data_IF_806399249033
#
_entry.id   IF_806399249033
#
_cell.length_a   1.000
_cell.length_b   1.000
_cell.length_c   1.000
_cell.angle_alpha   90.00
_cell.angle_beta   90.00
_cell.angle_gamma   90.00
#
_symmetry.space_group_name_H-M   'P 1'
#
loop_
_entity.id
_entity.type
_entity.pdbx_description
1 polymer ?
#
# COMPACT_ATOMS: atom_id res chain seq x y z
N UNK A 1 -50.69 14.10 23.58
CA UNK A 1 -50.27 15.95 22.92
C UNK A 1 -49.39 16.23 22.10
N UNK A 2 -50.01 16.67 20.88
CA UNK A 2 -48.73 16.83 20.00
C UNK A 2 -47.91 18.14 19.74
N UNK A 3 -47.20 18.43 20.63
CA UNK A 3 -45.98 19.51 20.17
C UNK A 3 -45.39 19.55 19.08
N UNK A 4 -45.56 20.25 18.27
CA UNK A 4 -45.20 20.55 16.90
C UNK A 4 -43.96 21.69 17.00
N UNK A 5 -42.74 21.47 16.69
CA UNK A 5 -41.32 22.19 16.72
C UNK A 5 -41.19 22.74 15.11
N UNK A 6 -41.51 24.02 15.19
CA UNK A 6 -40.95 24.69 13.58
C UNK A 6 -39.79 25.03 13.65
N UNK A 7 -39.82 25.74 12.38
CA UNK A 7 -38.15 25.12 11.64
C UNK A 7 -36.66 26.26 12.47
N UNK A 8 -35.99 25.72 12.38
CA UNK A 8 -34.85 26.97 11.53
C UNK A 8 -33.88 27.13 10.50
N UNK A 9 -34.17 27.20 9.22
CA UNK A 9 -33.40 27.42 8.37
C UNK A 9 -32.09 28.30 8.24
N UNK A 10 -31.02 27.22 8.95
CA UNK A 10 -29.60 27.74 8.74
C UNK A 10 -28.99 28.29 7.45
N UNK A 11 -28.92 29.38 6.84
CA UNK A 11 -28.21 29.83 5.52
C UNK A 11 -26.75 29.52 6.07
N UNK A 12 -26.72 29.11 4.18
CA UNK A 12 -25.67 29.26 3.51
C UNK A 12 -24.60 30.17 3.14
N UNK A 13 -23.09 29.41 4.42
CA UNK A 13 -22.34 30.76 4.43
C UNK A 13 -21.29 30.12 3.34
N UNK A 14 -20.88 30.69 2.42
CA UNK A 14 -20.18 30.67 1.01
C UNK A 14 -18.48 31.32 2.02
N UNK A 15 -17.58 30.33 2.70
CA UNK A 15 -16.45 30.57 2.99
C UNK A 15 -16.09 29.59 2.24
N UNK A 16 -14.78 29.78 1.23
CA UNK A 16 -13.61 30.10 0.93
C UNK A 16 -12.49 28.98 0.99
N UNK A 17 -12.53 28.27 -0.08
CA UNK A 17 -11.50 27.47 -0.25
C UNK A 17 -9.88 28.58 -0.04
N UNK A 18 -9.50 28.85 1.01
CA UNK A 18 -7.57 28.83 1.03
C UNK A 18 -7.29 28.89 2.27
N UNK A 19 -6.90 27.38 2.85
CA UNK A 19 -6.04 27.62 3.57
C UNK A 19 -5.66 25.63 3.85
N UNK A 20 -4.82 25.10 1.86
CA UNK A 20 -3.81 24.05 2.73
C UNK A 20 -2.60 23.68 1.33
N UNK A 21 -1.60 24.85 1.82
CA UNK A 21 -0.65 24.18 1.34
C UNK A 21 0.55 24.81 2.18
N UNK A 22 0.38 23.97 3.59
CA UNK A 22 1.58 24.19 4.13
C UNK A 22 1.69 22.96 4.84
N UNK A 23 2.20 22.25 4.40
CA UNK A 23 2.39 20.83 5.00
C UNK A 23 3.28 19.70 3.89
N UNK A 24 4.57 20.29 3.09
CA UNK A 24 4.98 19.08 2.47
C UNK A 24 6.53 19.56 2.56
N UNK A 25 7.29 20.10 3.57
CA UNK A 25 8.77 20.29 4.60
C UNK A 25 8.70 19.70 5.80
N UNK A 26 8.64 18.79 5.80
CA UNK A 26 9.31 17.93 7.19
C UNK A 26 10.26 17.10 7.49
N UNK A 27 10.99 18.36 7.99
CA UNK A 27 12.56 17.88 7.76
C UNK A 27 12.61 16.16 8.08
N UNK A 28 13.04 15.40 7.35
CA UNK A 28 13.81 14.15 8.30
C UNK A 28 15.20 14.19 8.49
N UNK A 29 15.45 14.26 9.86
CA UNK A 29 16.80 14.17 10.35
C UNK A 29 17.24 12.72 10.33
N UNK A 30 18.21 12.93 9.59
CA UNK A 30 19.42 12.36 8.54
C UNK A 30 19.98 12.40 9.84
N UNK A 31 19.63 11.27 11.24
CA UNK A 31 21.14 11.03 11.36
C UNK A 31 22.33 10.49 10.43
N UNK A 32 23.41 11.72 10.69
CA UNK A 32 24.66 11.77 10.44
C UNK A 32 25.88 10.65 10.63
N UNK A 33 25.47 9.37 10.26
CA UNK A 33 26.74 8.53 10.66
C UNK A 33 27.63 8.72 9.66
N UNK A 34 28.67 9.77 10.15
CA UNK A 34 30.73 9.87 9.99
C UNK A 34 30.92 8.58 10.53
N UNK A 35 31.50 7.56 10.18
CA UNK A 35 33.24 7.43 10.39
C UNK A 35 33.51 6.49 9.94
N UNK A 36 34.55 6.72 9.35
CA UNK A 36 35.78 5.79 8.73
C UNK A 36 35.55 5.52 7.05
N UNK A 37 36.58 6.23 6.25
CA UNK A 37 37.39 5.95 5.35
C UNK A 37 38.70 5.21 5.46
N UNK A 38 39.73 4.63 6.30
CA UNK A 38 40.29 4.26 6.24
C UNK A 38 41.18 2.43 6.33
N UNK A 39 41.87 1.97 5.86
CA UNK A 39 42.43 0.79 5.41
C UNK A 39 41.52 0.09 4.08
N UNK A 40 42.11 0.25 2.86
CA UNK A 40 42.37 -0.96 2.50
C UNK A 40 43.85 -0.27 1.47
N UNK A 41 44.86 -0.24 1.83
CA UNK A 41 46.28 -0.03 1.26
C UNK A 41 47.08 -1.00 1.54
N UNK A 42 46.88 -1.83 0.94
CA UNK A 42 48.29 -2.94 1.32
C UNK A 42 47.76 -4.48 0.35
N UNK A 43 47.77 -4.57 -1.08
CA UNK A 43 48.73 -5.72 -1.13
C UNK A 43 49.02 -5.58 -2.67
N UNK A 44 50.34 -5.70 -3.02
CA UNK A 44 50.76 -5.25 -4.35
C UNK A 44 50.87 -6.43 -5.45
N UNK A 45 51.89 -5.95 -6.36
CA UNK A 45 53.22 -6.65 -7.06
C UNK A 45 52.37 -7.35 -8.16
N UNK A 46 52.43 -6.86 -9.29
CA UNK A 46 53.00 -7.66 -10.63
C UNK A 46 52.17 -7.73 -11.96
N UNK A 47 51.96 -6.65 -12.45
CA UNK A 47 51.22 -7.00 -14.15
C UNK A 47 51.91 -5.95 -14.86
N UNK A 48 52.99 -5.32 -14.89
CA UNK A 48 53.15 -4.16 -15.79
C UNK A 48 54.07 -5.16 -17.04
N UNK A 49 54.47 -6.11 -16.93
CA UNK A 49 55.11 -6.71 -18.25
C UNK A 49 54.69 -7.25 -19.26
N UNK A 50 52.89 -6.80 -19.75
CA UNK A 50 52.38 -7.41 -20.68
C UNK A 50 51.73 -6.68 -22.29
N UNK A 51 51.83 -5.82 -21.47
CA UNK A 51 51.55 -4.63 -22.74
C UNK A 51 51.84 -4.21 -23.94
N UNK A 52 53.38 -4.29 -23.99
CA UNK A 52 53.52 -4.08 -24.93
C UNK A 52 54.15 -5.04 -26.39
N UNK A 53 53.57 -6.27 -26.62
CA UNK A 53 53.77 -7.02 -27.21
C UNK A 53 52.38 -7.03 -27.86
N UNK A 54 51.10 -6.67 -27.68
CA UNK A 54 50.03 -5.85 -28.32
C UNK A 54 49.85 -4.99 -29.10
N UNK A 55 50.35 -3.93 -29.18
CA UNK A 55 50.52 -2.80 -30.20
C UNK A 55 50.90 -3.15 -31.21
N UNK A 56 52.28 -4.02 -31.76
CA UNK A 56 52.56 -3.85 -32.91
C UNK A 56 51.87 -5.44 -34.30
N UNK A 57 51.23 -5.54 -32.83
CA UNK A 57 50.45 -6.62 -33.92
C UNK A 57 49.22 -6.09 -34.40
N UNK A 58 48.57 -4.88 -34.22
CA UNK A 58 47.34 -4.47 -34.44
C UNK A 58 47.92 -3.94 -35.45
N UNK A 59 48.75 -3.26 -35.71
CA UNK A 59 49.46 -2.11 -37.02
C UNK A 59 50.09 -3.16 -38.22
N UNK A 60 49.90 -4.52 -37.99
CA UNK A 60 50.31 -5.11 -39.28
C UNK A 60 48.65 -5.97 -39.95
N UNK A 61 47.99 -6.18 -39.19
CA UNK A 61 46.48 -6.44 -39.69
C UNK A 61 45.74 -5.30 -40.08
N UNK A 62 45.80 -4.18 -40.04
CA UNK A 62 45.65 -2.82 -40.54
C UNK A 62 45.56 -2.99 -42.30
N UNK A 63 46.78 -3.01 -42.79
CA UNK A 63 46.87 -2.87 -44.00
C UNK A 63 46.80 -4.20 -44.81
N UNK A 64 46.24 -5.08 -44.55
CA UNK A 64 45.34 -5.82 -45.43
C UNK A 64 44.08 -6.16 -46.36
N UNK A 65 42.85 -4.83 -45.01
CA UNK A 65 42.04 -4.88 -45.29
C UNK A 65 41.62 -3.50 -45.80
N UNK A 66 42.33 -2.83 -46.61
CA UNK A 66 41.71 -1.68 -47.45
C UNK A 66 41.56 -1.77 -48.49
N UNK A 67 40.89 -2.59 -49.17
CA UNK A 67 40.45 -2.62 -50.21
C UNK A 67 39.15 -3.66 -51.48
N UNK A 68 38.34 -3.76 -49.87
CA UNK A 68 36.69 -3.88 -50.56
C UNK A 68 36.19 -2.71 -50.08
N UNK A 69 35.54 -1.65 -51.06
CA UNK A 69 34.53 -0.67 -50.43
C UNK A 69 33.30 -1.73 -50.20
N UNK A 70 33.09 -1.93 -50.92
CA UNK A 70 31.63 -3.38 -50.33
C UNK A 70 31.66 -3.98 -48.97
N UNK A 71 32.70 -4.50 -48.92
CA UNK A 71 32.67 -4.86 -47.42
C UNK A 71 32.30 -4.27 -46.11
N UNK A 72 32.44 -2.91 -45.94
CA UNK A 72 32.17 -2.18 -44.79
C UNK A 72 30.59 -1.37 -44.63
N UNK A 73 30.06 -1.67 -46.33
CA UNK A 73 28.41 -1.63 -46.38
C UNK A 73 28.00 -2.86 -45.82
N UNK A 74 28.15 -4.13 -45.57
CA UNK A 74 27.69 -5.11 -44.88
C UNK A 74 27.59 -5.46 -43.72
N UNK A 75 28.53 -4.93 -42.83
CA UNK A 75 28.58 -4.69 -41.58
C UNK A 75 27.77 -3.53 -40.97
N UNK A 76 27.01 -2.98 -41.50
CA UNK A 76 26.10 -1.86 -40.18
C UNK A 76 24.79 -2.36 -40.64
N UNK A 77 24.31 -3.12 -41.86
CA UNK A 77 23.23 -3.23 -41.72
C UNK A 77 22.57 -4.57 -40.72
N UNK A 78 23.60 -5.18 -40.45
CA UNK A 78 23.40 -6.33 -39.39
C UNK A 78 23.13 -5.68 -38.00
N UNK A 79 23.56 -4.74 -38.01
CA UNK A 79 23.81 -4.16 -35.98
C UNK A 79 22.60 -3.57 -35.89
N UNK A 80 21.33 -3.12 -36.80
CA UNK A 80 19.91 -2.74 -36.26
C UNK A 80 19.21 -3.62 -35.35
N UNK A 81 19.39 -4.74 -35.66
CA UNK A 81 18.05 -5.54 -34.82
C UNK A 81 18.46 -5.84 -33.53
N UNK A 82 19.80 -5.22 -33.03
CA UNK A 82 20.33 -5.33 -31.62
C UNK A 82 19.70 -4.30 -30.46
N UNK A 83 19.22 -3.09 -30.85
CA UNK A 83 18.82 -1.75 -29.97
C UNK A 83 17.13 -1.84 -30.11
N UNK A 84 16.50 -2.58 -30.66
CA UNK A 84 15.30 -2.85 -31.06
C UNK A 84 14.41 -3.66 -30.10
N UNK A 85 15.38 -4.60 -29.17
CA UNK A 85 14.54 -6.39 -28.72
C UNK A 85 14.98 -5.54 -27.33
N UNK A 86 15.54 -4.55 -26.99
CA UNK A 86 15.63 -3.99 -24.97
C UNK A 86 13.92 -3.65 -24.61
N UNK A 87 14.00 -3.12 -25.91
CA UNK A 87 12.30 -1.97 -25.44
C UNK A 87 11.26 -2.91 -25.59
N UNK A 88 11.06 -3.82 -26.24
CA UNK A 88 10.07 -5.11 -26.66
C UNK A 88 9.90 -6.00 -25.43
N UNK A 89 11.30 -6.47 -24.75
CA UNK A 89 11.31 -7.00 -23.16
C UNK A 89 11.34 -6.49 -22.27
N UNK A 90 11.11 -5.09 -22.42
CA UNK A 90 10.73 -4.32 -21.20
C UNK A 90 9.31 -3.94 -20.96
N UNK A 91 9.00 -3.91 -21.99
CA UNK A 91 7.20 -3.49 -21.98
C UNK A 91 7.17 -4.95 -21.34
N UNK A 92 7.10 -5.73 -22.31
CA UNK A 92 6.51 -7.25 -21.72
C UNK A 92 6.75 -7.58 -20.35
N UNK A 93 7.79 -7.33 -19.60
CA UNK A 93 8.37 -7.60 -18.63
C UNK A 93 7.50 -6.42 -17.88
N UNK A 94 7.19 -5.65 -17.96
CA UNK A 94 5.93 -4.35 -17.43
C UNK A 94 4.67 -4.86 -17.70
N UNK A 95 4.28 -5.43 -18.47
CA UNK A 95 2.66 -6.11 -18.38
C UNK A 95 3.02 -7.35 -17.71
N UNK A 96 3.44 -7.97 -17.96
CA UNK A 96 3.87 -9.20 -16.78
C UNK A 96 3.75 -9.15 -15.29
N UNK A 97 4.42 -8.09 -14.96
CA UNK A 97 4.45 -7.53 -13.56
C UNK A 97 3.12 -6.87 -13.41
N UNK A 98 2.28 -6.22 -13.90
CA UNK A 98 1.05 -5.57 -13.98
C UNK A 98 -0.31 -6.67 -13.60
N UNK A 99 0.10 -7.97 -14.72
CA UNK A 99 -1.02 -9.06 -14.54
C UNK A 99 -0.76 -9.72 -13.22
N UNK A 100 0.79 -10.13 -12.97
CA UNK A 100 0.85 -11.12 -11.33
C UNK A 100 0.39 -9.84 -10.39
N UNK A 101 0.87 -8.48 -10.31
CA UNK A 101 0.29 -7.85 -9.08
C UNK A 101 -1.12 -7.61 -9.23
N UNK A 102 -2.06 -7.26 -10.23
CA UNK A 102 -3.48 -7.93 -10.41
C UNK A 102 -4.25 -8.83 -9.39
N UNK A 103 -3.61 -10.24 -10.08
CA UNK A 103 -3.75 -11.18 -9.67
C UNK A 103 -3.25 -11.23 -8.45
N UNK A 104 -2.67 -11.36 -7.92
CA UNK A 104 -2.29 -10.79 -6.49
C UNK A 104 -3.04 -10.36 -5.87
N UNK A 105 -3.33 -9.22 -5.96
CA UNK A 105 -4.67 -8.07 -5.35
C UNK A 105 -5.91 -9.13 -5.51
N UNK A 106 -6.67 -9.74 -6.55
CA UNK A 106 -7.59 -10.27 -6.82
C UNK A 106 -7.60 -11.62 -5.92
N UNK A 107 -6.61 -12.21 -5.42
CA UNK A 107 -6.68 -13.67 -4.58
C UNK A 107 -7.14 -12.99 -2.94
N UNK A 108 -5.89 -11.91 -2.99
CA UNK A 108 -6.12 -11.11 -1.34
C UNK A 108 -7.48 -10.75 -1.49
N UNK A 109 -8.46 -9.91 -1.92
CA UNK A 109 -9.60 -10.03 -2.02
C UNK A 109 -10.60 -10.93 -1.91
N UNK A 110 -10.49 -12.16 -2.69
CA UNK A 110 -10.92 -13.41 -2.92
C UNK A 110 -10.38 -14.05 -1.15
N UNK A 111 -9.35 -13.66 -0.89
CA UNK A 111 -9.07 -14.57 0.86
C UNK A 111 -10.26 -13.41 1.88
N UNK A 112 -9.94 -12.77 1.81
CA UNK A 112 -10.71 -11.56 2.81
C UNK A 112 -11.67 -11.91 2.70
N UNK A 113 -12.95 -12.03 1.60
CA UNK A 113 -13.71 -12.04 1.47
C UNK A 113 -14.55 -13.42 2.12
N UNK A 114 -13.82 -14.77 2.15
CA UNK A 114 -13.47 -15.90 2.48
C UNK A 114 -13.23 -16.18 3.79
N UNK A 115 -12.54 -15.79 4.38
CA UNK A 115 -12.44 -15.52 6.19
C UNK A 115 -12.77 -15.76 6.49
N UNK A 116 -13.17 -16.77 7.99
CA UNK A 116 -14.48 -16.53 8.91
C UNK A 116 -14.22 -15.57 9.57
N UNK A 117 -15.28 -14.64 10.02
CA UNK A 117 -15.52 -13.27 11.13
C UNK A 117 -15.01 -14.08 12.44
N UNK A 118 -14.36 -13.54 13.48
CA UNK A 118 -14.14 -14.21 14.54
C UNK A 118 -15.23 -13.87 15.05
N UNK A 119 -15.72 -14.71 16.30
CA UNK A 119 -17.07 -14.12 16.98
C UNK A 119 -16.69 -13.22 17.85
N UNK A 120 -17.75 -12.55 18.40
CA UNK A 120 -17.52 -11.65 19.18
C UNK A 120 -19.02 -11.44 20.09
N UNK A 121 -18.74 -12.15 21.19
CA UNK A 121 -20.43 -11.87 22.17
C UNK A 121 -20.61 -10.02 22.39
N UNK A 122 -21.75 -9.67 22.00
CA UNK A 122 -22.57 -8.69 22.38
C UNK A 122 -23.69 -8.76 22.98
N UNK A 123 -23.22 -7.67 24.28
CA UNK A 123 -24.78 -8.02 25.12
C UNK A 123 -25.51 -6.55 24.54
N UNK A 124 -26.23 -6.15 24.25
CA UNK A 124 -27.32 -4.91 24.12
C UNK A 124 -27.41 -4.24 25.99
N UNK A 125 -27.35 -5.41 26.54
CA UNK A 125 -27.91 -4.97 28.58
C UNK A 125 -26.16 -4.30 28.51
N UNK A 126 -25.79 -4.20 28.27
CA UNK A 126 -24.19 -3.48 28.91
C UNK A 126 -23.78 -2.73 27.96
N UNK A 127 -24.92 -2.13 26.87
CA UNK A 127 -24.60 -1.07 25.90
C UNK A 127 -25.73 -0.35 25.99
N UNK A 128 -26.68 -0.08 27.05
CA UNK A 128 -27.98 0.40 27.08
C UNK A 128 -28.01 1.88 27.17
N UNK A 129 -26.81 2.63 27.98
CA UNK A 129 -26.65 3.86 28.03
C UNK A 129 -26.33 4.43 26.85
N UNK A 130 -25.84 3.43 25.55
CA UNK A 130 -25.83 4.40 24.25
C UNK A 130 -27.11 4.27 23.38
N UNK A 131 -27.05 5.05 22.68
CA UNK A 131 -27.90 5.56 21.62
C UNK A 131 -28.15 4.67 20.52
N UNK A 132 -29.06 4.10 20.42
CA UNK A 132 -29.04 2.84 19.17
C UNK A 132 -28.55 3.54 17.99
N UNK A 133 -28.81 4.57 17.58
CA UNK A 133 -28.32 5.09 15.71
C UNK A 133 -26.32 5.42 16.11
N UNK A 134 -25.97 5.29 17.57
CA UNK A 134 -24.40 5.37 17.33
C UNK A 134 -23.35 3.84 16.66
N UNK A 135 -24.77 2.94 17.05
CA UNK A 135 -24.09 1.58 16.32
C UNK A 135 -25.36 1.18 15.39
N UNK A 136 -26.26 1.29 15.14
CA UNK A 136 -26.86 0.90 13.93
C UNK A 136 -27.40 2.38 12.67
N UNK A 137 -26.41 2.62 12.38
CA UNK A 137 -26.25 3.77 11.56
C UNK A 137 -27.62 3.25 10.44
N UNK A 138 -27.78 1.94 9.93
CA UNK A 138 -28.93 1.05 9.32
C UNK A 138 -30.31 2.20 9.86
N UNK A 139 -30.43 2.54 10.59
CA UNK A 139 -31.61 3.16 11.25
C UNK A 139 -32.11 4.65 10.28
N UNK A 140 -30.74 5.48 10.19
CA UNK A 140 -30.72 6.50 9.45
C UNK A 140 -30.49 6.39 8.58
N UNK A 141 -29.79 5.90 7.42
CA UNK A 141 -29.82 6.08 6.11
C UNK A 141 -30.73 5.01 5.58
N UNK A 142 -31.61 4.04 6.25
CA UNK A 142 -32.29 2.74 5.90
C UNK A 142 -31.86 2.16 4.67
N UNK A 143 -30.45 1.59 4.90
CA UNK A 143 -29.89 0.49 4.33
C UNK A 143 -30.28 -0.97 4.67
N UNK A 144 -31.09 -0.88 5.36
CA UNK A 144 -31.57 -2.31 5.82
C UNK A 144 -32.15 -2.90 7.44
N UNK A 145 -31.92 -4.11 7.76
CA UNK A 145 -32.57 -4.68 9.11
C UNK A 145 -31.41 -5.62 8.92
N UNK A 146 -31.32 -6.01 10.22
CA UNK A 146 -30.26 -7.50 10.42
C UNK A 146 -28.87 -6.94 11.25
N UNK A 147 -27.90 -7.98 11.05
CA UNK A 147 -26.61 -8.01 11.33
C UNK A 147 -25.97 -7.08 11.07
N UNK A 148 -24.97 -5.99 11.36
CA UNK A 148 -24.25 -5.52 10.94
C UNK A 148 -23.50 -6.33 9.63
N UNK A 149 -22.77 -7.53 10.23
CA UNK A 149 -22.34 -8.69 8.93
C UNK A 149 -22.59 -8.90 7.95
N UNK A 150 -24.08 -8.94 7.73
CA UNK A 150 -25.23 -9.19 6.85
C UNK A 150 -24.92 -8.54 5.44
N UNK A 151 -24.63 -7.23 5.96
CA UNK A 151 -24.20 -5.95 5.26
C UNK A 151 -22.74 -5.88 4.78
N UNK A 152 -22.09 -5.77 6.13
CA UNK A 152 -20.07 -5.76 5.85
C UNK A 152 -20.10 -6.67 4.79
N UNK A 153 -20.23 -8.24 5.09
CA UNK A 153 -19.28 -9.09 4.84
C UNK A 153 -19.95 -9.16 3.13
N UNK A 154 -21.34 -8.93 2.64
CA UNK A 154 -21.68 -8.87 1.43
C UNK A 154 -21.51 -8.01 0.68
N UNK A 155 -21.27 -6.52 0.70
CA UNK A 155 -20.59 -5.76 -0.03
C UNK A 155 -19.58 -5.30 -0.42
N UNK A 156 -19.18 -5.83 -1.46
CA UNK A 156 -17.41 -4.99 -1.98
C UNK A 156 -16.97 -4.31 -1.57
N UNK A 157 -17.82 -3.19 -1.24
CA UNK A 157 -17.44 -2.07 -1.11
C UNK A 157 -16.78 -1.27 0.10
N UNK A 158 -17.08 -2.74 0.90
CA UNK A 158 -17.25 -2.08 2.46
C UNK A 158 -17.24 -3.42 2.97
N UNK A 159 -16.38 -4.84 2.71
CA UNK A 159 -16.32 -5.72 3.16
C UNK A 159 -14.85 -5.86 3.48
N UNK A 160 -14.12 -4.80 3.03
CA UNK A 160 -12.31 -4.95 3.09
C UNK A 160 -12.10 -3.88 3.91
N UNK A 161 -13.29 -3.18 4.40
CA UNK A 161 -13.26 -2.00 5.71
C UNK A 161 -13.50 -2.70 7.07
N UNK A 162 -14.36 -3.82 6.76
CA UNK A 162 -15.00 -4.09 8.06
C UNK A 162 -14.43 -4.47 9.58
N UNK A 163 -12.70 -4.75 9.42
CA UNK A 163 -12.07 -5.34 10.40
C UNK A 163 -11.69 -3.88 11.23
N UNK A 164 -11.31 -2.46 10.05
CA UNK A 164 -10.86 -1.45 10.36
C UNK A 164 -12.22 -0.62 11.34
N UNK A 165 -13.61 -0.68 10.38
CA UNK A 165 -14.50 -0.05 11.07
C UNK A 165 -15.30 -0.63 12.33
N UNK A 166 -15.29 -1.88 12.67
CA UNK A 166 -15.60 -2.29 13.70
C UNK A 166 -14.50 -2.66 14.52
N UNK A 167 -13.20 -2.21 14.64
CA UNK A 167 -12.41 -2.24 15.75
C UNK A 167 -12.82 -0.60 15.54
N UNK A 168 -12.99 0.14 15.34
CA UNK A 168 -12.86 1.74 15.23
C UNK A 168 -14.19 1.83 16.43
N UNK A 169 -15.03 1.59 15.99
CA UNK A 169 -16.75 1.65 16.46
C UNK A 169 -16.66 1.67 17.94
N UNK A 170 -16.04 0.20 18.28
CA UNK A 170 -16.03 -0.36 19.68
C UNK A 170 -14.88 -0.06 20.36
N UNK A 171 -14.00 -0.40 19.38
CA UNK A 171 -12.33 0.39 20.89
C UNK A 171 -12.46 1.88 21.19
N UNK A 172 -12.93 2.74 20.19
CA UNK A 172 -12.73 3.54 20.43
C UNK A 172 -14.08 4.22 21.66
N UNK A 173 -14.76 4.42 21.69
CA UNK A 173 -15.69 3.97 22.75
C UNK A 173 -15.42 3.66 24.27
N UNK A 174 -14.87 2.51 23.87
CA UNK A 174 -13.93 1.84 25.20
C UNK A 174 -13.08 2.39 25.81
N UNK A 175 -11.89 3.01 24.76
CA UNK A 175 -10.40 3.82 24.98
C UNK A 175 -11.13 5.03 25.58
N UNK A 176 -12.11 5.79 25.03
CA UNK A 176 -12.45 7.16 25.59
C UNK A 176 -13.05 7.00 26.58
N UNK A 177 -14.25 5.65 27.35
CA UNK A 177 -14.49 5.56 28.34
C UNK A 177 -13.61 5.43 29.51
N UNK A 178 -12.70 4.28 29.33
CA UNK A 178 -11.28 3.87 30.21
C UNK A 178 -10.56 5.38 30.32
N UNK A 179 -9.91 6.29 29.21
CA UNK A 179 -9.23 7.43 29.71
C UNK A 179 -9.90 8.52 30.10
N UNK A 180 -11.25 8.31 30.57
CA UNK A 180 -12.37 9.23 31.15
C UNK A 180 -12.24 8.67 32.82
N UNK A 181 -11.96 7.22 33.12
CA UNK A 181 -12.45 6.15 34.16
C UNK A 181 -13.62 6.39 34.45
N UNK A 182 -14.47 5.44 33.33
CA UNK A 182 -15.98 5.67 33.64
C UNK A 182 -15.80 3.52 33.08
N UNK A 183 -17.00 3.04 33.43
CA UNK A 183 -16.83 1.40 33.50
C UNK A 183 -16.97 1.72 31.76
N UNK A 184 -16.01 0.68 31.06
CA UNK A 184 -16.02 0.61 29.89
C UNK A 184 -15.47 -1.03 29.39
N UNK A 185 -15.96 -1.54 28.31
CA UNK A 185 -15.32 -2.56 27.98
C UNK A 185 -14.12 -2.96 27.14
N UNK A 186 -13.58 -3.96 27.07
CA UNK A 186 -11.92 -4.39 27.18
C UNK A 186 -11.51 -3.14 25.69
N UNK A 187 -10.33 -3.09 26.39
CA UNK A 187 -9.49 -1.55 25.41
C UNK A 187 -8.11 -2.76 25.16
N UNK A 188 -8.08 -3.75 25.53
CA UNK A 188 -6.53 -4.36 24.99
C UNK A 188 -6.89 -5.95 24.44
N UNK A 189 -5.55 -6.56 24.13
CA UNK A 189 -6.27 -7.77 23.66
C UNK A 189 -7.20 -8.91 23.23
N UNK A 190 -6.93 -9.20 22.00
CA UNK A 190 -7.97 -9.45 20.59
C UNK A 190 -9.15 -10.50 21.42
N UNK A 191 -8.76 -11.55 22.15
CA UNK A 191 -9.57 -12.67 22.96
C UNK A 191 -10.01 -11.96 23.72
N UNK A 192 -10.05 -10.79 24.37
CA UNK A 192 -11.15 -10.60 25.01
C UNK A 192 -12.14 -9.58 24.87
N UNK A 193 -12.15 -9.60 23.67
CA UNK A 193 -13.69 -9.25 22.48
C UNK A 193 -14.29 -10.22 21.74
N UNK A 194 -12.87 -11.19 21.26
CA UNK A 194 -13.04 -12.32 20.27
C UNK A 194 -13.45 -13.50 21.43
N UNK A 195 -14.56 -13.60 21.75
CA UNK A 195 -14.55 -14.93 22.67
C UNK A 195 -15.38 -16.34 21.86
N UNK A 196 -15.29 -17.12 21.66
CA UNK A 196 -16.31 -18.12 21.19
C UNK A 196 -17.08 -18.18 21.98
N UNK A 197 -18.05 -17.75 20.97
CA UNK A 197 -19.39 -17.82 21.08
C UNK A 197 -20.04 -19.56 22.18
N UNK A 198 -20.51 -19.12 22.94
CA UNK A 198 -20.80 -20.74 23.55
C UNK A 198 -22.18 -21.03 23.39
N UNK A 199 -22.96 -20.13 22.80
CA UNK A 199 -23.97 -20.74 21.91
C UNK A 199 -24.67 -20.32 20.36
N UNK A 200 -24.74 -21.35 19.69
CA UNK A 200 -24.83 -21.07 18.39
C UNK A 200 -26.40 -20.70 17.80
#
# INVERSE_FOLDING_TARGET
MVVGHRGRHRRLARGGIRVLLRHLVGGGHLHRLADRPDDMAAHGIGAHRGFQRYAHRAEALSRHHASDPGAVRRATQSGRCMIYMPRVWLVAVIAALLALFATIAYLQDAHRSAAPVLPVTFAHLDHQQQQCIDCHHNFVDRTGIGLCIDCHKRDKTVSHLMEAQFHELCQSCHIENYSQGKDHGPTRACENCHTSDPYP
#
